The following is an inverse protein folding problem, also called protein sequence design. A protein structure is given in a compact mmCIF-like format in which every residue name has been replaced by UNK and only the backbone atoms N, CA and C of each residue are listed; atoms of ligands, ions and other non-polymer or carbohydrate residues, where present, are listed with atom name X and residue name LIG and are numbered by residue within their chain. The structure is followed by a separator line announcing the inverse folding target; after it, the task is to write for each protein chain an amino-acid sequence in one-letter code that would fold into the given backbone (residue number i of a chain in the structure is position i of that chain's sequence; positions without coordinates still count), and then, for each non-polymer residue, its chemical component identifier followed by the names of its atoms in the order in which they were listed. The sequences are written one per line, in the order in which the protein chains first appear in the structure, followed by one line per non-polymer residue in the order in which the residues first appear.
data_IF_121441555958
#
_entry.id   IF_121441555958
#
_cell.length_a   1.000
_cell.length_b   1.000
_cell.length_c   1.000
_cell.angle_alpha   90.00
_cell.angle_beta   90.00
_cell.angle_gamma   90.00
#
_symmetry.space_group_name_H-M   'P 1'
#
loop_
_entity.id
_entity.type
_entity.pdbx_description
1 polymer ?
#
# COMPACT_ATOMS: atom_id res chain seq x y z
N UNK A 1 -9.74 17.84 -3.80
CA UNK A 1 -9.02 16.53 -4.31
C UNK A 1 -7.60 16.76 -4.39
N UNK A 2 -7.27 18.00 -5.05
CA UNK A 2 -5.84 17.52 -5.42
C UNK A 2 -4.46 17.97 -4.04
N UNK A 3 -5.54 18.79 -3.03
CA UNK A 3 -4.79 18.46 -1.69
C UNK A 3 -4.65 17.31 -0.79
N UNK A 4 -5.71 17.00 -1.41
CA UNK A 4 -5.80 14.86 -0.59
C UNK A 4 -4.62 14.61 -1.33
N UNK A 5 -4.12 14.49 -2.54
CA UNK A 5 -3.61 13.64 -3.38
C UNK A 5 -2.02 14.17 -2.83
N UNK A 6 -2.01 15.30 -2.44
CA UNK A 6 -0.64 16.33 -2.07
C UNK A 6 -0.34 15.82 -0.71
N UNK A 7 -1.29 15.09 0.07
CA UNK A 7 -1.21 14.78 1.40
C UNK A 7 -0.62 13.08 1.57
N UNK A 8 -1.22 12.93 0.30
CA UNK A 8 -1.43 10.93 0.34
C UNK A 8 0.07 10.32 0.30
N UNK A 9 0.18 11.14 -1.38
CA UNK A 9 1.56 11.02 -1.69
C UNK A 9 2.66 10.78 -0.96
N UNK A 10 2.89 11.87 -0.46
CA UNK A 10 4.20 11.85 0.56
C UNK A 10 3.94 10.90 1.68
N UNK A 11 2.53 10.57 2.50
CA UNK A 11 2.74 9.71 3.38
C UNK A 11 2.67 7.93 2.45
N UNK A 12 2.29 7.94 1.13
CA UNK A 12 2.51 6.45 0.69
C UNK A 12 3.89 6.48 0.57
N UNK A 13 5.07 7.15 0.21
CA UNK A 13 6.38 7.52 0.21
C UNK A 13 7.23 7.06 1.47
N UNK A 14 7.20 7.51 2.53
CA UNK A 14 7.01 7.78 4.03
C UNK A 14 7.11 6.06 4.47
N UNK A 15 5.28 6.17 4.16
CA UNK A 15 5.20 4.82 4.65
C UNK A 15 5.97 2.92 4.38
N UNK A 16 6.42 3.70 2.67
CA UNK A 16 6.65 2.53 1.84
C UNK A 16 8.34 2.58 2.36
N UNK A 17 9.63 3.81 2.41
CA UNK A 17 10.49 4.24 2.74
C UNK A 17 10.56 3.41 3.92
N UNK A 18 10.15 3.35 5.03
CA UNK A 18 9.89 2.82 6.58
C UNK A 18 9.77 1.08 6.57
N UNK A 19 8.72 1.17 5.68
CA UNK A 19 8.39 -0.28 5.88
C UNK A 19 10.19 -1.27 4.90
N UNK A 20 10.53 -0.68 4.12
CA UNK A 20 11.68 -1.20 3.36
C UNK A 20 12.83 -1.16 4.82
N UNK A 21 13.18 0.06 5.32
CA UNK A 21 14.60 0.59 6.29
C UNK A 21 14.44 -0.37 7.42
N UNK A 22 13.17 -0.17 8.02
CA UNK A 22 13.46 -1.19 9.10
C UNK A 22 13.97 -2.16 8.90
N UNK A 23 14.89 -3.26 9.42
CA UNK A 23 14.93 -4.60 8.93
C UNK A 23 15.50 -4.93 10.32
N UNK A 24 15.10 -5.96 11.07
CA UNK A 24 15.32 -6.75 12.43
C UNK A 24 16.33 -7.37 11.86
N UNK A 25 17.56 -6.63 13.18
CA UNK A 25 19.04 -7.77 13.05
C UNK A 25 18.68 -9.20 12.91
N UNK A 26 17.69 -9.83 13.51
CA UNK A 26 17.59 -11.26 14.04
C UNK A 26 17.05 -12.07 12.97
N UNK A 27 16.15 -11.67 11.78
CA UNK A 27 15.81 -12.32 11.04
C UNK A 27 16.74 -12.16 9.58
N UNK A 28 16.67 -13.84 8.85
CA UNK A 28 17.24 -13.92 7.99
C UNK A 28 16.77 -12.71 6.76
N UNK A 29 17.95 -12.63 6.14
CA UNK A 29 17.62 -11.08 5.15
C UNK A 29 16.69 -11.39 4.31
N UNK A 30 17.05 -13.01 3.50
CA UNK A 30 16.43 -13.50 2.51
C UNK A 30 14.61 -13.62 2.84
N UNK A 31 14.01 -14.04 3.73
CA UNK A 31 13.00 -14.29 4.16
C UNK A 31 12.16 -12.62 4.70
N UNK A 32 12.87 -11.80 5.01
CA UNK A 32 12.90 -10.27 5.31
C UNK A 32 12.33 -9.36 3.42
N UNK A 33 13.37 -9.90 2.55
CA UNK A 33 13.33 -9.40 1.11
C UNK A 33 11.79 -10.01 0.81
N UNK A 34 11.25 -11.67 0.97
CA UNK A 34 10.25 -12.23 0.17
C UNK A 34 9.21 -11.77 0.75
N UNK A 35 8.92 -11.58 1.94
CA UNK A 35 8.12 -10.80 2.74
C UNK A 35 7.52 -9.47 2.14
N UNK A 36 8.32 -8.76 2.12
CA UNK A 36 8.33 -7.31 1.46
C UNK A 36 7.98 -7.08 0.01
N UNK A 37 8.61 -8.25 -0.47
CA UNK A 37 8.13 -8.49 -2.48
C UNK A 37 6.65 -8.48 -2.55
N UNK A 38 6.07 -9.66 -1.78
CA UNK A 38 4.99 -10.46 -1.24
C UNK A 38 3.67 -9.40 -0.87
N UNK A 39 4.27 -8.30 0.36
CA UNK A 39 3.56 -7.30 0.63
C UNK A 39 2.78 -6.13 -0.38
N UNK A 40 4.39 -5.94 -1.48
CA UNK A 40 4.18 -4.71 -2.32
C UNK A 40 3.30 -5.27 -3.70
N UNK A 41 3.63 -6.50 -4.04
CA UNK A 41 2.79 -7.17 -5.16
C UNK A 41 1.23 -7.18 -4.34
N UNK A 42 1.19 -7.68 -3.52
CA UNK A 42 -0.36 -7.56 -2.81
C UNK A 42 -1.06 -6.26 -2.88
N UNK A 43 0.11 -5.27 -2.70
CA UNK A 43 -0.92 -3.88 -2.37
C UNK A 43 -0.93 -3.41 -4.03
N UNK A 44 -0.39 -3.92 -5.04
CA UNK A 44 -0.74 -3.36 -6.18
C UNK A 44 -1.27 -4.35 -6.65
N UNK A 45 -1.25 -5.45 -6.49
CA UNK A 45 -2.67 -6.62 -6.96
C UNK A 45 -4.54 -5.59 -6.79
N UNK A 46 -4.54 -5.39 -5.20
CA UNK A 46 -5.01 -5.18 -4.48
C UNK A 46 -5.90 -3.43 -5.24
N UNK A 47 -4.96 -2.48 -5.34
CA UNK A 47 -5.16 -1.53 -6.02
C UNK A 47 -5.58 -1.61 -7.45
N UNK A 48 -5.07 -2.39 -8.19
CA UNK A 48 -5.57 -2.70 -9.15
C UNK A 48 -7.07 -3.30 -9.73
N UNK A 49 -7.28 -4.65 -8.49
CA UNK A 49 -8.44 -5.16 -8.40
C UNK A 49 -9.89 -4.17 -8.16
N UNK A 50 -9.28 -3.04 -7.11
CA UNK A 50 -10.69 -2.33 -6.63
C UNK A 50 -10.73 -1.20 -7.83
N UNK A 51 -9.47 -0.95 -8.40
CA UNK A 51 -9.85 0.41 -9.81
C UNK A 51 -10.56 -0.71 -11.28
N UNK A 52 -10.46 -1.93 -11.13
CA UNK A 52 -11.54 -2.84 -12.26
C UNK A 52 -12.66 -3.04 -11.61
N UNK A 53 -12.93 -2.83 -10.18
CA UNK A 53 -14.50 -3.08 -9.61
C UNK A 53 -15.17 -1.14 -9.14
N UNK A 54 -14.36 -0.66 -9.67
CA UNK A 54 -14.28 1.25 -9.31
C UNK A 54 -15.63 0.91 -11.50
N UNK A 55 -14.28 0.64 -12.13
CA UNK A 55 -14.91 0.84 -13.60
C UNK A 55 -16.33 0.13 -14.04
N UNK A 56 -16.21 -0.96 -13.28
CA UNK A 56 -17.65 -1.28 -13.48
C UNK A 56 -18.99 -1.07 -13.21
N UNK A 57 -18.96 -0.19 -12.09
CA UNK A 57 -20.12 -0.02 -11.36
C UNK A 57 -20.31 1.51 -11.15
N UNK A 58 -19.16 2.24 -11.72
CA UNK A 58 -19.47 3.74 -11.76
C UNK A 58 -20.24 4.39 -13.06
N UNK A 59 -21.09 4.40 -13.69
CA UNK A 59 -21.35 5.47 -14.33
C UNK A 59 -21.01 6.90 -13.85
N UNK A 60 -19.67 6.87 -13.84
CA UNK A 60 -19.24 8.06 -13.50
C UNK A 60 -18.26 9.22 -14.54
N UNK A 61 -18.30 10.43 -14.93
CA UNK A 61 -17.20 10.85 -15.93
C UNK A 61 -16.04 10.47 -16.21
N UNK A 62 -15.71 10.42 -17.38
CA UNK A 62 -14.53 9.39 -17.55
C UNK A 62 -13.40 10.17 -16.71
N UNK A 63 -13.67 11.36 -16.75
CA UNK A 63 -12.51 12.65 -16.09
C UNK A 63 -12.56 12.30 -14.26
N UNK A 64 -13.13 12.29 -13.59
CA UNK A 64 -13.13 12.14 -12.08
C UNK A 64 -12.85 10.56 -11.81
N UNK A 65 -13.10 9.37 -12.87
CA UNK A 65 -13.16 8.10 -12.61
C UNK A 65 -11.05 7.69 -11.98
N UNK A 66 -10.19 8.58 -12.90
CA UNK A 66 -9.17 8.40 -12.82
C UNK A 66 -8.66 9.14 -10.96
N UNK A 67 -9.28 10.29 -10.76
CA UNK A 67 -8.83 10.90 -9.62
C UNK A 67 -9.49 10.04 -8.46
N UNK A 68 -10.47 9.65 -8.43
CA UNK A 68 -11.19 9.05 -7.75
C UNK A 68 -10.75 7.62 -7.06
N UNK A 69 -10.37 6.90 -8.02
CA UNK A 69 -9.23 5.53 -7.92
C UNK A 69 -7.65 5.58 -7.70
N UNK A 70 -7.62 6.73 -8.31
CA UNK A 70 -6.28 7.14 -7.71
C UNK A 70 -6.22 7.38 -6.04
N UNK A 71 -6.99 8.33 -5.52
CA UNK A 71 -7.76 8.61 -4.10
C UNK A 71 -7.60 7.07 -3.25
N UNK A 72 -8.49 6.34 -3.61
CA UNK A 72 -8.80 5.10 -3.23
C UNK A 72 -7.62 4.30 -3.68
N UNK A 73 -6.80 4.13 -4.30
CA UNK A 73 -5.73 2.88 -4.34
C UNK A 73 -4.69 3.83 -3.87
N UNK A 74 -4.27 4.88 -3.40
CA UNK A 74 -3.45 5.37 -2.54
C UNK A 74 -3.91 5.03 -0.90
N UNK A 75 -5.00 4.88 -0.51
CA UNK A 75 -5.92 4.67 1.15
C UNK A 75 -4.94 3.13 0.51
N UNK A 76 -5.94 2.49 -0.19
CA UNK A 76 -5.39 0.92 -0.26
C UNK A 76 -4.17 0.30 -0.20
N UNK A 77 -3.66 1.22 -0.60
CA UNK A 77 -2.00 0.73 -0.79
C UNK A 77 -1.67 1.19 0.85
N UNK A 78 -1.71 2.34 1.35
CA UNK A 78 -1.55 2.49 2.80
C UNK A 78 -2.06 1.83 3.71
N UNK A 79 -3.30 1.32 3.45
CA UNK A 79 -4.05 0.33 4.73
C UNK A 79 -2.71 -0.92 4.42
N UNK A 80 -2.80 -1.12 3.41
CA UNK A 80 -1.95 -3.40 3.26
C UNK A 80 -0.99 -2.62 3.88
N UNK A 81 0.69 -1.36 3.44
CA UNK A 81 1.40 -1.52 4.45
C UNK A 81 1.36 -1.13 5.79
N UNK A 82 0.62 -0.39 6.03
CA UNK A 82 0.57 -0.39 7.76
C UNK A 82 -0.07 -1.71 8.39
N UNK A 83 -0.82 -2.37 7.70
CA UNK A 83 -1.02 -3.80 8.14
C UNK A 83 -0.60 -4.59 8.51
N UNK A 84 0.78 -4.98 6.64
CA UNK A 84 1.83 -5.33 6.61
C UNK A 84 2.89 -5.08 8.01
N UNK A 85 3.14 -4.53 7.59
CA UNK A 85 4.09 -3.41 8.72
C UNK A 85 3.84 -3.71 10.01
N UNK A 86 2.27 -4.05 10.54
CA UNK A 86 2.24 -4.08 11.80
C UNK A 86 2.22 -5.47 12.01
N UNK A 87 2.20 -6.95 11.05
CA UNK A 87 2.24 -8.06 10.88
C UNK A 87 3.49 -8.22 11.48
N UNK A 88 4.27 -7.65 10.27
CA UNK A 88 5.64 -7.79 10.67
C UNK A 88 6.45 -7.37 11.85
N UNK A 89 5.80 -6.18 12.60
CA UNK A 89 6.57 -5.81 13.90
C UNK A 89 5.96 -6.76 14.69
N UNK A 90 4.65 -7.48 14.59
CA UNK A 90 4.30 -8.80 15.85
C UNK A 90 5.39 -10.13 15.94
N UNK A 91 5.13 -10.09 13.93
CA UNK A 91 6.24 -11.57 14.02
C UNK A 91 7.84 -11.40 14.19
N UNK A 92 8.04 -9.95 14.42
CA UNK A 92 9.63 -9.35 14.92
C UNK A 92 9.88 -9.53 16.11
N UNK A 93 8.55 -9.03 16.78
CA UNK A 93 9.45 -8.59 18.15
C UNK A 93 8.21 -9.44 19.46
N UNK A 94 7.28 -10.44 19.14
CA UNK A 94 7.19 -11.65 19.89
C UNK A 94 7.93 -13.01 20.15
N UNK A 95 9.19 -12.66 19.08
CA UNK A 95 10.43 -13.47 20.01
C UNK A 95 11.37 -13.01 20.85
#
# INVERSE_FOLDING_TARGET
MIAAILILLPLCVVSFYQFLKRSPRTIKKKALRLFNIATVLTAIAWTVADSWLLHGKMGVDIGWFWVVASLRGATIFLVVLLTMGLVRNLCVFRK
#
